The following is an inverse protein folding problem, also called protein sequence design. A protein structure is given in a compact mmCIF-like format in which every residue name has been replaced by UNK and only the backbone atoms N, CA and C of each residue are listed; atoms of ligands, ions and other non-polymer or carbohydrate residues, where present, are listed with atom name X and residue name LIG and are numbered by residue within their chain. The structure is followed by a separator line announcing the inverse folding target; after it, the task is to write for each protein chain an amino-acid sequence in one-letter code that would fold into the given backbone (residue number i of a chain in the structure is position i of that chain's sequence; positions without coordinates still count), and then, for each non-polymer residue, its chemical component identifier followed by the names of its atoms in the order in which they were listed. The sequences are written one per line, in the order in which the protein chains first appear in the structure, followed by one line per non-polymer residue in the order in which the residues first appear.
data_IF_875284132971
#
_entry.id   IF_875284132971
#
_cell.length_a   1.000
_cell.length_b   1.000
_cell.length_c   1.000
_cell.angle_alpha   90.00
_cell.angle_beta   90.00
_cell.angle_gamma   90.00
#
_symmetry.space_group_name_H-M   'P 1'
#
loop_
_entity.id
_entity.type
_entity.pdbx_description
1 polymer ?
#
# COMPACT_ATOMS: atom_id res chain seq x y z
N UNK A 1 23.36 15.41 -21.14
CA UNK A 1 23.71 13.88 -20.22
C UNK A 1 22.40 13.81 -19.45
N UNK A 2 21.22 13.23 -19.54
CA UNK A 2 20.13 12.89 -18.63
C UNK A 2 20.60 12.30 -17.57
N UNK A 3 20.97 12.23 -16.22
CA UNK A 3 21.07 11.82 -15.02
C UNK A 3 20.10 10.67 -14.88
N UNK A 4 20.57 9.63 -15.07
CA UNK A 4 19.55 7.92 -14.41
C UNK A 4 19.31 8.28 -13.34
N UNK A 5 18.37 8.22 -13.19
CA UNK A 5 17.55 8.11 -12.24
C UNK A 5 17.22 6.27 -11.73
N UNK A 6 17.76 6.03 -10.28
CA UNK A 6 17.62 4.80 -10.02
C UNK A 6 16.20 4.26 -10.04
N UNK A 7 16.09 3.03 -11.06
CA UNK A 7 14.73 2.45 -11.04
C UNK A 7 14.11 2.23 -10.05
N UNK A 8 12.58 2.57 -9.78
CA UNK A 8 11.77 2.22 -8.60
C UNK A 8 12.11 0.82 -7.70
N UNK A 9 12.39 0.05 -8.02
CA UNK A 9 12.45 -1.25 -7.43
C UNK A 9 14.08 -1.11 -6.43
N UNK A 10 15.06 -0.52 -7.40
CA UNK A 10 16.37 -0.56 -6.25
C UNK A 10 15.84 0.65 -5.37
N UNK A 11 15.19 1.54 -5.23
CA UNK A 11 14.81 2.36 -4.49
C UNK A 11 14.05 2.10 -3.58
N UNK A 12 12.94 1.33 -3.61
CA UNK A 12 12.24 0.58 -2.68
C UNK A 12 12.93 -0.61 -2.00
N UNK A 13 13.97 -1.25 -2.62
CA UNK A 13 14.61 -1.83 -1.96
C UNK A 13 15.52 -1.22 -0.87
N UNK A 14 16.28 -0.50 -1.59
CA UNK A 14 17.21 0.62 -0.71
C UNK A 14 16.83 0.77 0.47
N UNK A 15 15.44 1.36 0.67
CA UNK A 15 14.80 2.40 2.16
C UNK A 15 14.52 0.90 2.94
N UNK A 16 14.01 -0.23 2.01
CA UNK A 16 13.89 -1.37 3.06
C UNK A 16 14.71 -2.04 3.80
N UNK A 17 15.99 -1.73 3.24
CA UNK A 17 17.82 -2.09 3.82
C UNK A 17 17.66 -1.04 4.80
N UNK A 18 17.61 0.22 4.46
CA UNK A 18 18.05 1.61 5.24
C UNK A 18 16.89 1.14 6.55
N UNK A 19 15.63 0.58 6.32
CA UNK A 19 14.95 1.04 7.16
C UNK A 19 15.32 -0.79 8.50
N UNK A 20 15.55 -1.52 8.05
CA UNK A 20 16.13 -2.75 9.17
C UNK A 20 17.26 -2.30 9.34
N UNK A 21 18.36 -1.52 8.73
CA UNK A 21 19.56 -1.20 9.15
C UNK A 21 19.06 -0.11 10.19
N UNK A 22 18.62 0.52 10.50
CA UNK A 22 17.69 1.93 11.61
C UNK A 22 17.12 0.78 12.40
N UNK A 23 16.90 0.06 12.54
CA UNK A 23 15.60 -0.97 13.54
C UNK A 23 17.08 -1.35 14.63
N UNK A 24 17.90 -2.35 14.00
CA UNK A 24 19.18 -2.66 14.29
C UNK A 24 19.62 -1.61 15.18
N UNK A 25 19.77 -0.65 14.26
CA UNK A 25 20.82 0.34 15.36
C UNK A 25 19.86 0.86 16.92
N UNK A 26 18.38 0.83 16.68
CA UNK A 26 18.00 0.93 17.77
C UNK A 26 18.01 -0.33 18.92
N UNK A 27 18.08 -0.95 18.63
CA UNK A 27 18.12 -2.27 19.63
C UNK A 27 19.43 -2.38 19.96
N UNK A 28 20.26 -1.98 19.63
CA UNK A 28 21.72 -2.17 19.65
C UNK A 28 22.08 -0.54 20.83
N UNK A 29 21.08 0.94 20.75
CA UNK A 29 21.33 1.49 21.28
C UNK A 29 20.80 1.18 22.80
N UNK A 30 19.66 0.39 22.76
CA UNK A 30 18.65 0.47 24.03
C UNK A 30 19.90 -0.75 24.35
N UNK A 31 20.15 -1.81 24.07
CA UNK A 31 21.13 -2.69 24.82
C UNK A 31 22.67 -1.91 25.43
N UNK A 32 22.84 -0.86 24.70
CA UNK A 32 24.80 -0.29 25.14
C UNK A 32 24.34 0.94 25.97
N UNK A 33 22.69 1.32 26.01
CA UNK A 33 22.36 2.44 26.92
C UNK A 33 22.70 3.94 26.41
N UNK A 34 23.18 4.03 24.82
CA UNK A 34 23.52 4.75 23.98
C UNK A 34 21.95 5.69 23.79
N UNK A 35 22.04 7.16 23.59
CA UNK A 35 20.98 7.88 23.26
C UNK A 35 20.08 7.32 21.58
N UNK A 36 19.15 7.20 21.86
CA UNK A 36 18.32 6.53 20.28
C UNK A 36 18.95 7.56 19.20
N UNK A 37 19.15 6.69 18.17
CA UNK A 37 19.04 7.74 17.22
C UNK A 37 17.90 8.36 16.42
N UNK A 38 17.93 9.61 16.45
CA UNK A 38 17.30 10.43 15.96
C UNK A 38 16.28 9.97 14.85
N UNK A 39 15.11 9.85 14.84
CA UNK A 39 13.97 9.23 13.81
C UNK A 39 14.13 9.58 12.58
N UNK A 40 14.39 8.71 11.99
CA UNK A 40 14.69 8.58 10.11
C UNK A 40 13.32 9.42 9.50
N UNK A 41 13.18 10.66 9.66
CA UNK A 41 11.91 11.14 8.91
C UNK A 41 11.25 10.31 7.70
N UNK A 42 9.86 9.63 8.14
CA UNK A 42 9.89 8.37 6.98
C UNK A 42 9.16 9.03 5.58
N UNK A 43 10.32 8.81 4.64
CA UNK A 43 9.96 9.50 3.06
C UNK A 43 8.55 9.78 3.14
N UNK A 44 8.32 11.09 2.87
CA UNK A 44 6.95 11.20 2.22
C UNK A 44 7.18 11.53 0.46
N UNK A 45 7.77 11.05 0.04
CA UNK A 45 8.11 11.28 -1.32
C UNK A 45 7.44 10.32 -2.36
N UNK A 46 6.74 10.52 -3.24
CA UNK A 46 5.69 10.31 -4.40
C UNK A 46 4.40 9.32 -4.41
N UNK A 47 3.87 10.44 -4.04
CA UNK A 47 2.45 10.02 -3.99
C UNK A 47 2.08 10.68 -5.29
N UNK A 48 2.10 9.80 -6.27
CA UNK A 48 1.47 10.59 -7.49
C UNK A 48 -0.25 10.87 -7.56
N UNK A 49 -0.69 11.04 -6.38
CA UNK A 49 -2.19 10.63 -6.16
C UNK A 49 -2.32 11.50 -5.74
N UNK A 50 -3.27 12.39 -6.68
CA UNK A 50 -4.05 13.48 -6.48
C UNK A 50 -5.23 13.81 -5.73
N UNK A 51 -5.73 14.61 -4.45
CA UNK A 51 -6.36 14.68 -4.14
C UNK A 51 -7.69 15.28 -4.72
N UNK A 52 -8.83 14.15 -4.15
CA UNK A 52 -10.00 14.66 -4.55
C UNK A 52 -10.72 16.27 -3.91
N UNK A 53 -11.09 17.12 -4.81
CA UNK A 53 -11.73 18.03 -4.30
C UNK A 53 -13.30 18.52 -3.32
N UNK A 54 -13.96 17.28 -4.02
CA UNK A 54 -15.48 17.16 -3.31
C UNK A 54 -15.18 15.88 -2.11
N UNK A 55 -14.14 15.10 -1.96
CA UNK A 55 -14.28 13.86 -1.40
C UNK A 55 -12.97 13.73 -0.14
N UNK A 56 -11.87 14.51 -0.42
CA UNK A 56 -10.56 14.03 -0.05
C UNK A 56 -9.91 13.29 0.13
N UNK A 57 -10.29 12.16 -1.12
CA UNK A 57 -10.02 11.07 -1.14
C UNK A 57 -8.35 11.17 -1.91
N UNK A 58 -7.35 10.43 -1.78
CA UNK A 58 -6.32 10.27 -2.60
C UNK A 58 -6.32 9.06 -3.88
N UNK A 59 -6.14 9.45 -4.99
CA UNK A 59 -6.19 8.96 -6.33
C UNK A 59 -5.12 9.25 -7.02
N UNK A 60 -4.10 7.69 -8.00
CA UNK A 60 -3.60 7.99 -8.96
C UNK A 60 -4.21 9.00 -10.12
N UNK A 61 -3.58 9.53 -10.70
CA UNK A 61 -3.74 9.95 -11.87
C UNK A 61 -5.19 9.76 -12.84
N UNK A 62 -4.66 8.77 -12.86
CA UNK A 62 -5.84 7.82 -13.83
C UNK A 62 -7.07 7.71 -13.99
N UNK A 63 -7.18 7.06 -12.00
CA UNK A 63 -8.26 6.65 -11.10
C UNK A 63 -8.98 8.80 -10.63
N UNK A 64 -8.00 9.34 -10.79
CA UNK A 64 -8.50 10.48 -10.51
C UNK A 64 -9.88 11.14 -11.44
N UNK A 65 -8.87 11.28 -12.93
CA UNK A 65 -9.69 11.54 -13.73
C UNK A 65 -11.13 10.90 -13.81
N UNK A 66 -11.30 9.62 -13.16
CA UNK A 66 -12.28 8.87 -13.38
C UNK A 66 -13.47 9.30 -12.80
N UNK A 67 -12.47 9.52 -11.18
CA UNK A 67 -13.01 9.65 -9.90
C UNK A 67 -13.78 10.97 -9.82
N UNK A 68 -12.78 12.34 -10.16
CA UNK A 68 -13.48 13.49 -10.13
C UNK A 68 -14.99 14.03 -10.74
N UNK A 69 -15.36 13.53 -11.80
CA UNK A 69 -16.64 13.29 -12.68
C UNK A 69 -17.80 12.86 -11.23
N UNK A 70 -16.98 11.79 -11.28
CA UNK A 70 -18.43 11.04 -10.51
C UNK A 70 -18.68 11.20 -9.04
N UNK A 71 -17.54 11.44 -8.26
CA UNK A 71 -17.14 12.21 -7.10
C UNK A 71 -18.37 13.58 -7.06
N UNK A 72 -18.14 14.61 -7.97
CA UNK A 72 -19.03 15.81 -8.26
C UNK A 72 -20.56 15.16 -7.88
N UNK A 73 -20.62 14.25 -8.74
CA UNK A 73 -22.25 13.62 -8.42
C UNK A 73 -22.88 13.11 -7.60
N UNK A 74 -22.14 12.16 -6.93
CA UNK A 74 -22.03 11.25 -5.38
C UNK A 74 -22.05 12.21 -4.11
N UNK A 75 -21.39 13.04 -4.22
CA UNK A 75 -20.75 13.94 -2.84
C UNK A 75 -22.02 14.08 -1.91
N UNK A 76 -22.83 13.99 -1.87
CA UNK A 76 -23.69 13.91 -0.53
C UNK A 76 -24.83 13.00 -0.59
N UNK A 77 -25.23 11.55 -0.65
CA UNK A 77 -25.94 10.21 -0.53
C UNK A 77 -25.08 9.15 -0.91
N UNK A 78 -24.74 8.54 0.19
CA UNK A 78 -24.70 7.02 0.30
C UNK A 78 -26.26 6.73 1.08
N UNK A 79 -27.01 6.23 -0.23
CA UNK A 79 -28.15 5.15 0.31
C UNK A 79 -27.04 4.18 1.04
N UNK A 80 -28.01 3.67 2.08
CA UNK A 80 -27.31 2.73 2.99
C UNK A 80 -27.51 1.79 2.25
N UNK A 81 -27.22 0.61 1.71
CA UNK A 81 -27.34 -0.38 1.39
C UNK A 81 -28.03 -1.21 2.61
N UNK A 82 -29.28 -1.41 2.54
CA UNK A 82 -30.15 -2.15 3.01
C UNK A 82 -29.74 -3.44 2.95
N UNK A 83 -29.67 -4.21 4.18
CA UNK A 83 -29.75 -5.73 4.17
C UNK A 83 -30.06 -6.20 2.77
N UNK A 84 -29.10 -7.12 2.19
CA UNK A 84 -30.01 -7.62 1.18
C UNK A 84 -30.10 -6.89 -0.23
N UNK A 85 -29.50 -5.52 -0.23
CA UNK A 85 -29.88 -4.48 -1.59
C UNK A 85 -28.59 -4.91 -2.50
N UNK A 86 -27.62 -5.66 -2.33
CA UNK A 86 -26.37 -5.53 -3.29
C UNK A 86 -26.00 -7.01 -3.91
N UNK A 87 -27.19 -7.07 -4.79
CA UNK A 87 -27.13 -8.37 -5.53
C UNK A 87 -27.92 -8.41 -7.01
N UNK A 88 -27.59 -7.33 -7.82
CA UNK A 88 -27.86 -8.10 -9.25
C UNK A 88 -26.59 -7.49 -10.25
N UNK A 89 -25.57 -8.19 -10.54
CA UNK A 89 -24.66 -8.25 -11.72
C UNK A 89 -23.62 -9.04 -11.63
N UNK A 90 -23.50 -10.35 -11.88
CA UNK A 90 -23.03 -11.22 -13.19
C UNK A 90 -24.18 -12.60 -13.53
N UNK A 91 -24.78 -11.60 -14.57
CA UNK A 91 -25.02 -13.22 -15.31
C UNK A 91 -23.81 -13.32 -16.11
N UNK A 92 -23.25 -14.75 -15.63
CA UNK A 92 -22.29 -15.62 -16.30
C UNK A 92 -21.13 -15.00 -17.49
N UNK A 93 -20.27 -14.98 -16.95
CA UNK A 93 -19.17 -15.68 -17.57
C UNK A 93 -18.24 -16.38 -15.93
N UNK A 94 -17.64 -17.74 -16.39
CA UNK A 94 -17.02 -18.43 -15.62
C UNK A 94 -14.84 -17.76 -15.94
N UNK A 95 -15.26 -17.02 -14.58
CA UNK A 95 -13.73 -16.75 -14.72
C UNK A 95 -12.79 -17.58 -14.23
N UNK A 96 -11.64 -18.27 -15.49
CA UNK A 96 -11.09 -19.63 -15.11
C UNK A 96 -9.79 -18.63 -13.92
N UNK A 97 -10.03 -19.94 -12.77
CA UNK A 97 -9.31 -19.66 -11.84
C UNK A 97 -7.94 -20.24 -12.53
N UNK A 98 -6.57 -19.96 -13.11
CA UNK A 98 -5.34 -20.68 -13.06
C UNK A 98 -4.84 -20.49 -11.45
N UNK A 99 -4.79 -21.75 -11.67
CA UNK A 99 -4.07 -22.05 -9.79
C UNK A 99 -2.75 -22.20 -10.17
N UNK A 100 -2.05 -21.32 -9.55
CA UNK A 100 -0.88 -21.49 -9.17
C UNK A 100 -0.97 -21.73 -7.28
N UNK A 101 -0.49 -23.29 -7.62
CA UNK A 101 -0.15 -23.35 -6.01
C UNK A 101 1.30 -23.68 -5.85
N UNK A 102 1.22 -22.50 -4.44
CA UNK A 102 2.36 -22.24 -3.81
C UNK A 102 2.50 -23.40 -2.62
N UNK A 103 3.14 -23.83 -2.93
CA UNK A 103 3.47 -25.20 -1.76
C UNK A 103 3.17 -24.63 -0.39
N UNK A 104 2.76 -25.58 0.80
CA UNK A 104 2.88 -25.73 2.23
C UNK A 104 4.30 -25.37 2.24
N UNK A 105 4.42 -24.21 3.22
CA UNK A 105 4.99 -24.16 4.38
C UNK A 105 4.86 -24.97 5.48
N UNK A 106 5.12 -26.28 5.31
CA UNK A 106 5.45 -27.18 6.33
C UNK A 106 6.27 -26.75 7.85
N UNK A 107 5.65 -26.39 8.72
CA UNK A 107 6.35 -26.29 10.09
C UNK A 107 6.92 -27.34 10.40
N UNK A 108 8.45 -26.85 10.99
CA UNK A 108 9.22 -27.81 12.20
C UNK A 108 9.19 -27.04 13.14
N UNK A 109 7.86 -27.29 14.02
CA UNK A 109 7.46 -26.97 15.24
C UNK A 109 8.55 -27.42 16.58
N UNK A 110 9.29 -27.10 17.51
CA UNK A 110 10.25 -27.10 18.44
C UNK A 110 9.63 -28.15 19.45
N UNK A 111 10.59 -28.85 20.17
CA UNK A 111 10.62 -29.79 21.59
C UNK A 111 11.00 -31.42 21.05
N UNK A 112 12.28 -31.89 21.79
CA UNK A 112 12.68 -31.56 23.43
C UNK A 112 14.47 -31.71 22.91
#
# INVERSE_FOLDING_TARGET
MPANKLPKWKRDHMAFQAAINAGKQISDAEASGRPLPPPVATREEDDDRVPCPHCGRRFNANAAERHIPKCNSISAKPKMLTRGGGGQAISSAPRQRTGSSSASRGGRDCVL
#
